data_IF_918132709315
#
_entry.id   IF_918132709315
#
_cell.length_a   1.000
_cell.length_b   1.000
_cell.length_c   1.000
_cell.angle_alpha   90.00
_cell.angle_beta   90.00
_cell.angle_gamma   90.00
#
_symmetry.space_group_name_H-M   'P 1'
#
loop_
_entity.id
_entity.type
_entity.pdbx_description
1 polymer ?
#
# COMPACT_ATOMS: atom_id res chain seq x y z
N UNK A 1 -1.25 -3.36 8.10
CA UNK A 1 -1.10 -1.50 9.00
C UNK A 1 -0.93 -0.83 7.88
N UNK A 2 -1.81 0.34 8.25
CA UNK A 2 -2.03 1.63 7.02
C UNK A 2 -1.49 2.65 7.32
N UNK A 3 -0.66 3.63 6.87
CA UNK A 3 0.23 4.62 7.69
C UNK A 3 0.19 5.61 6.24
N UNK A 4 -0.42 6.85 6.36
CA UNK A 4 -0.22 7.80 5.51
C UNK A 4 1.54 9.18 6.10
N UNK A 5 2.32 8.87 5.38
CA UNK A 5 3.39 10.08 5.65
C UNK A 5 3.18 10.93 5.02
N UNK A 6 3.87 12.04 5.10
CA UNK A 6 3.31 13.37 4.23
C UNK A 6 4.94 13.98 3.93
N UNK A 7 5.21 14.61 2.46
CA UNK A 7 6.72 15.32 2.50
C UNK A 7 5.99 16.62 1.87
N UNK A 8 5.77 17.43 3.14
CA UNK A 8 6.05 19.00 3.13
C UNK A 8 6.33 19.31 1.54
N UNK A 9 5.85 20.23 0.59
CA UNK A 9 6.79 21.00 0.21
C UNK A 9 7.18 22.32 0.46
N UNK A 10 8.10 23.21 0.17
CA UNK A 10 8.97 24.10 0.41
C UNK A 10 8.01 25.57 0.10
N UNK A 11 7.43 24.97 -0.83
CA UNK A 11 6.51 26.54 -1.56
C UNK A 11 4.82 26.58 -0.30
N UNK A 12 5.02 27.65 0.28
CA UNK A 12 3.33 27.75 1.08
C UNK A 12 2.01 28.38 -0.28
N UNK A 13 2.33 28.08 -1.78
CA UNK A 13 1.80 28.34 -2.70
C UNK A 13 0.90 26.97 -3.01
N UNK A 14 1.87 26.11 -2.54
CA UNK A 14 1.84 24.17 -3.39
C UNK A 14 0.43 23.64 -1.95
N UNK A 15 -0.52 22.87 -2.77
CA UNK A 15 -1.43 21.91 -1.94
C UNK A 15 -0.67 20.93 -0.79
N UNK A 16 -0.02 21.67 -0.19
CA UNK A 16 0.53 20.77 1.21
C UNK A 16 1.87 19.69 0.28
N UNK A 17 1.96 19.31 -0.47
CA UNK A 17 2.97 18.59 -0.88
C UNK A 17 2.85 17.15 -1.38
N UNK A 18 3.35 16.01 -0.85
CA UNK A 18 3.04 14.49 -1.33
C UNK A 18 2.95 13.55 -0.31
N UNK A 19 2.33 12.51 -0.55
CA UNK A 19 2.10 11.54 0.52
C UNK A 19 2.56 9.88 -0.09
N UNK A 20 2.92 9.35 0.93
CA UNK A 20 3.00 7.99 0.35
C UNK A 20 2.22 7.55 1.04
N UNK A 21 1.14 6.34 0.62
CA UNK A 21 0.36 5.37 1.64
C UNK A 21 1.31 4.58 1.30
N UNK A 22 1.35 3.94 2.83
CA UNK A 22 2.14 2.40 3.55
C UNK A 22 1.32 1.94 3.79
N UNK A 23 1.10 0.65 3.25
CA UNK A 23 0.66 -0.78 4.14
C UNK A 23 1.73 -2.24 4.42
N UNK A 24 2.30 -2.19 5.58
CA UNK A 24 2.93 -3.34 6.23
C UNK A 24 2.39 -4.32 7.29
N UNK A 25 3.27 -5.15 7.16
CA UNK A 25 3.13 -6.02 8.31
C UNK A 25 3.04 -4.92 9.63
N UNK A 26 1.97 -5.57 10.14
CA UNK A 26 1.84 -4.55 11.96
C UNK A 26 2.40 -5.19 13.10
N UNK A 27 2.79 -6.49 12.56
CA UNK A 27 4.14 -6.81 13.81
C UNK A 27 5.28 -6.28 13.74
N UNK A 28 6.01 -6.24 12.34
CA UNK A 28 7.14 -6.40 12.05
C UNK A 28 7.40 -5.21 11.41
N UNK A 29 6.88 -4.58 11.01
CA UNK A 29 6.79 -3.20 10.26
C UNK A 29 7.21 -3.36 8.50
N UNK A 30 7.67 -5.09 8.90
CA UNK A 30 8.11 -5.32 7.32
C UNK A 30 6.95 -5.07 5.94
N UNK A 31 7.39 -5.61 4.69
CA UNK A 31 6.57 -6.09 3.71
C UNK A 31 5.70 -7.00 3.90
N UNK A 32 4.93 -6.92 3.48
CA UNK A 32 3.78 -8.01 3.39
C UNK A 32 4.02 -9.29 2.02
N UNK A 33 3.82 -10.35 2.35
CA UNK A 33 4.08 -11.50 1.50
C UNK A 33 3.58 -11.65 0.20
N UNK A 34 2.36 -10.93 0.25
CA UNK A 34 1.22 -10.78 -0.82
C UNK A 34 0.78 -9.36 -1.50
N UNK A 35 0.94 -9.03 -2.54
CA UNK A 35 0.37 -7.81 -3.37
C UNK A 35 -1.15 -7.50 -2.80
N UNK A 36 -0.89 -6.15 -1.86
CA UNK A 36 -2.02 -5.29 -1.39
C UNK A 36 -2.80 -4.35 -2.39
N UNK A 37 -1.85 -3.87 -3.38
CA UNK A 37 -2.67 -3.08 -4.08
C UNK A 37 -2.28 -3.27 -5.61
N UNK A 38 -3.72 -3.16 -6.23
CA UNK A 38 -3.85 -3.31 -8.10
C UNK A 38 -3.09 -1.98 -8.37
N UNK A 39 -1.70 -2.34 -8.84
CA UNK A 39 -0.63 -1.31 -8.82
C UNK A 39 -0.94 -1.10 -10.92
N UNK A 40 -1.89 -2.44 -11.84
CA UNK A 40 -1.61 -2.90 -12.95
C UNK A 40 -2.71 -1.69 -13.64
N UNK A 41 -3.85 -1.48 -12.45
CA UNK A 41 -5.12 -1.16 -12.83
C UNK A 41 -6.21 -1.71 -13.26
N UNK A 42 -5.45 -3.66 -13.25
CA UNK A 42 -6.63 -4.26 -14.01
C UNK A 42 -7.60 -4.77 -13.59
N UNK A 43 -8.21 -4.19 -11.71
CA UNK A 43 -9.09 -4.35 -11.03
C UNK A 43 -9.17 -5.50 -10.34
N UNK A 44 -8.26 -6.59 -10.43
CA UNK A 44 -7.50 -7.59 -9.50
C UNK A 44 -6.23 -8.05 -8.90
N UNK A 45 -6.30 -8.00 -7.64
CA UNK A 45 -4.94 -7.69 -6.66
C UNK A 45 -4.51 -9.14 -7.53
N UNK A 46 -3.69 -9.44 -8.28
CA UNK A 46 -2.47 -10.94 -8.46
C UNK A 46 -1.14 -10.55 -8.47
N UNK A 47 -0.62 -11.56 -8.56
CA UNK A 47 1.04 -11.20 -9.12
C UNK A 47 1.16 -10.37 -9.94
N UNK A 48 0.53 -10.22 -10.80
CA UNK A 48 0.61 -8.60 -11.70
C UNK A 48 0.99 -7.62 -10.83
N UNK A 49 0.27 -7.77 -9.68
CA UNK A 49 0.57 -6.55 -8.92
C UNK A 49 2.13 -6.43 -7.76
N UNK A 50 2.96 -6.88 -8.32
CA UNK A 50 4.60 -7.42 -7.69
C UNK A 50 5.06 -6.33 -8.39
N UNK A 51 6.06 -6.01 -7.82
CA UNK A 51 7.57 -5.68 -8.24
C UNK A 51 8.49 -6.04 -8.23
N UNK A 52 9.38 -5.77 -9.54
CA UNK A 52 11.02 -6.19 -9.23
C UNK A 52 12.02 -5.38 -9.14
N UNK A 53 12.48 -6.42 -7.96
CA UNK A 53 13.64 -5.54 -7.44
C UNK A 53 14.69 -6.42 -7.64
N UNK A 54 16.48 -5.50 -7.64
CA UNK A 54 17.83 -6.73 -6.93
C UNK A 54 17.19 -7.25 -5.63
N UNK A 55 17.72 -8.50 -6.36
CA UNK A 55 17.93 -9.41 -4.38
C UNK A 55 18.82 -8.44 -3.61
N UNK A 56 18.63 -8.05 -2.42
CA UNK A 56 19.37 -7.67 -1.26
C UNK A 56 20.38 -8.62 -1.38
N UNK A 57 20.43 -9.81 -1.22
CA UNK A 57 21.32 -11.21 -0.57
C UNK A 57 21.97 -11.10 -2.08
N UNK A 58 21.67 -10.84 -3.16
CA UNK A 58 22.87 -10.83 -4.17
C UNK A 58 24.43 -10.56 -3.74
N UNK A 59 25.18 -11.89 -4.70
CA UNK A 59 26.55 -11.36 -4.96
C UNK A 59 27.56 -11.73 -6.40
N UNK A 60 27.99 -10.69 -6.59
CA UNK A 60 28.68 -11.08 -8.12
C UNK A 60 29.17 -12.38 -8.52
N UNK A 61 28.88 -13.52 -7.09
CA UNK A 61 29.57 -14.96 -7.06
C UNK A 61 28.40 -16.16 -7.76
N UNK A 62 26.97 -15.25 -7.17
CA UNK A 62 25.54 -15.73 -7.56
C UNK A 62 25.27 -16.04 -8.77
N UNK A 63 24.70 -16.56 -9.57
CA UNK A 63 23.79 -17.07 -10.70
C UNK A 63 23.09 -15.81 -10.72
N UNK A 64 23.12 -15.26 -12.30
CA UNK A 64 22.66 -14.63 -12.63
C UNK A 64 21.30 -13.87 -12.61
N UNK A 65 20.28 -15.30 -12.53
CA UNK A 65 18.58 -15.42 -12.23
C UNK A 65 17.97 -15.33 -11.11
N UNK A 66 19.29 -15.31 -9.98
CA UNK A 66 19.19 -15.05 -8.80
C UNK A 66 19.13 -13.61 -8.54
N UNK A 67 19.27 -12.85 -9.47
CA UNK A 67 19.82 -10.97 -9.15
C UNK A 67 18.83 -10.62 -8.86
N UNK A 68 17.36 -10.99 -9.24
CA UNK A 68 16.16 -10.18 -9.28
C UNK A 68 15.25 -11.07 -8.50
N UNK A 69 13.79 -10.49 -7.70
CA UNK A 69 12.91 -11.12 -7.15
C UNK A 69 11.83 -10.36 -7.20
N UNK A 70 10.96 -10.60 -7.04
CA UNK A 70 9.29 -10.18 -7.04
C UNK A 70 8.91 -10.19 -5.90
N UNK A 71 8.33 -8.60 -5.03
CA UNK A 71 8.28 -8.68 -4.03
C UNK A 71 7.08 -7.62 -3.96
N UNK A 72 6.01 -7.52 -2.86
CA UNK A 72 4.72 -7.16 -2.82
C UNK A 72 5.16 -5.44 -2.42
N UNK A 73 4.83 -4.30 -2.74
CA UNK A 73 4.76 -3.20 -3.00
C UNK A 73 4.03 -2.79 -1.38
N UNK A 74 5.38 -1.97 -0.62
CA UNK A 74 4.47 -1.76 0.74
C UNK A 74 4.25 -0.38 0.72
N UNK A 75 4.91 0.30 -0.07
CA UNK A 75 3.69 1.61 -0.49
C UNK A 75 3.36 2.29 -1.86
N UNK A 76 2.73 3.40 -1.91
CA UNK A 76 2.16 4.14 -3.17
C UNK A 76 2.44 5.53 -2.69
N UNK A 77 3.26 6.42 -4.08
CA UNK A 77 3.81 7.80 -3.67
C UNK A 77 3.05 8.10 -4.70
N UNK A 78 2.01 9.04 -3.86
CA UNK A 78 1.27 10.23 -4.55
C UNK A 78 1.52 11.84 -4.56
N UNK A 79 1.77 12.47 -5.92
CA UNK A 79 2.11 13.64 -5.88
C UNK A 79 1.33 14.90 -5.23
N UNK A 80 0.10 14.36 -4.15
CA UNK A 80 -0.93 15.45 -3.65
C UNK A 80 -0.50 15.02 -2.03
N UNK A 81 -0.83 15.78 -1.56
CA UNK A 81 -1.44 15.43 0.11
C UNK A 81 -2.71 14.69 0.35
N UNK A 82 -2.78 13.80 1.00
CA UNK A 82 -3.93 12.99 1.11
C UNK A 82 -4.21 12.69 2.57
N UNK A 83 -5.33 12.63 3.01
CA UNK A 83 -5.91 12.54 4.27
C UNK A 83 -6.82 11.03 5.00
N UNK A 84 -7.11 10.99 5.90
CA UNK A 84 -7.25 9.60 6.11
C UNK A 84 -8.72 8.69 5.40
N UNK A 85 -8.67 8.09 4.78
CA UNK A 85 -9.67 7.72 3.74
C UNK A 85 -10.78 7.40 4.90
N UNK A 86 -11.96 7.21 3.87
CA UNK A 86 -13.31 6.46 4.19
C UNK A 86 -12.78 5.24 3.42
N UNK A 87 -13.13 4.10 4.16
CA UNK A 87 -12.95 2.56 2.92
C UNK A 87 -14.38 2.23 2.82
N UNK A 88 -14.71 1.07 1.82
CA UNK A 88 -15.84 0.83 1.22
C UNK A 88 -15.45 -0.83 0.98
N UNK A 89 -15.86 -1.76 1.51
CA UNK A 89 -16.17 -2.77 1.30
C UNK A 89 -16.76 -3.79 -0.05
N UNK A 90 -16.04 -3.90 -1.09
CA UNK A 90 -16.66 -4.20 -2.20
C UNK A 90 -17.58 -5.24 -2.20
N UNK A 91 -18.63 -5.67 -3.55
CA UNK A 91 -19.36 -6.98 -3.34
C UNK A 91 -19.03 -8.32 -3.24
N UNK A 92 -18.10 -8.36 -3.82
CA UNK A 92 -16.57 -9.48 -3.80
C UNK A 92 -16.23 -10.08 -2.40
N UNK A 93 -16.10 -8.85 -1.21
CA UNK A 93 -15.85 -9.13 0.10
C UNK A 93 -14.36 -9.30 0.20
N UNK A 94 -13.90 -9.52 -0.91
CA UNK A 94 -12.16 -9.81 -0.58
C UNK A 94 -11.55 -8.74 -1.32
N UNK A 95 -11.96 -7.79 -1.63
CA UNK A 95 -11.33 -6.32 -1.70
C UNK A 95 -12.25 -5.18 -1.07
N UNK A 96 -11.61 -4.05 -1.00
CA UNK A 96 -11.90 -2.81 -0.73
C UNK A 96 -11.31 -1.67 -1.29
N UNK A 97 -12.16 -0.45 -1.49
CA UNK A 97 -11.78 0.40 -1.91
C UNK A 97 -11.82 1.75 -0.66
N UNK A 98 -10.35 2.24 -0.93
CA UNK A 98 -10.46 3.60 -0.11
C UNK A 98 -10.36 5.12 -0.50
N UNK A 99 -10.96 5.72 -0.12
CA UNK A 99 -11.44 7.04 -0.68
C UNK A 99 -10.59 8.12 0.10
N UNK A 100 -9.78 8.64 -0.51
CA UNK A 100 -8.92 9.70 0.31
C UNK A 100 -9.10 11.19 -0.28
N UNK A 101 -9.40 12.16 0.93
CA UNK A 101 -9.76 13.53 0.50
C UNK A 101 -8.02 13.81 0.37
N UNK A 102 -8.12 15.21 -0.22
CA UNK A 102 -6.75 15.36 -0.80
C UNK A 102 -6.43 16.89 -0.62
N UNK A 103 -5.60 17.78 -0.11
CA UNK A 103 -5.48 19.12 0.09
C UNK A 103 -5.71 19.86 -1.11
N UNK A 104 -5.61 19.09 -2.61
CA UNK A 104 -6.42 20.02 -3.41
C UNK A 104 -7.80 19.47 -3.88
N UNK A 105 -8.33 19.29 -3.05
CA UNK A 105 -10.12 19.41 -2.94
C UNK A 105 -10.70 18.09 -3.99
N UNK A 106 -9.54 17.42 -4.17
CA UNK A 106 -10.16 15.80 -5.12
C UNK A 106 -10.07 14.68 -4.29
N UNK A 107 -10.79 13.84 -4.93
CA UNK A 107 -10.73 12.60 -4.32
C UNK A 107 -9.69 11.65 -5.24
N UNK A 108 -8.86 10.45 -4.03
CA UNK A 108 -8.17 9.77 -5.08
C UNK A 108 -8.67 8.36 -4.46
N UNK A 109 -8.82 7.59 -5.15
CA UNK A 109 -9.46 5.99 -4.66
C UNK A 109 -8.32 5.11 -5.18
N UNK A 110 -7.59 3.87 -4.14
CA UNK A 110 -6.93 2.78 -4.03
C UNK A 110 -7.93 1.66 -3.44
N UNK A 111 -7.75 0.67 -4.76
CA UNK A 111 -8.24 -0.77 -4.40
C UNK A 111 -7.19 -1.33 -3.94
N UNK A 112 -7.90 -2.37 -2.71
CA UNK A 112 -6.49 -3.30 -2.23
C UNK A 112 -7.95 -4.14 -1.50
N UNK A 113 -6.92 -5.08 -0.79
CA UNK A 113 -7.26 -6.35 0.02
C UNK A 113 -7.84 -5.95 1.11
N UNK A 114 -9.26 -6.23 1.07
CA UNK A 114 -9.73 -6.09 2.48
C UNK A 114 -9.58 -7.12 3.49
N UNK A 115 -9.56 -6.06 4.32
CA UNK A 115 -8.59 -6.42 6.00
C UNK A 115 -9.84 -8.08 6.46
N UNK A 116 -8.92 -8.77 7.06
CA UNK A 116 -9.47 -9.88 8.13
C UNK A 116 -10.18 -8.99 9.09
N UNK A 117 -11.53 -9.04 9.28
CA UNK A 117 -12.11 -8.49 10.74
C UNK A 117 -12.89 -9.86 11.33
N UNK A 118 -12.75 -10.20 12.63
CA UNK A 118 -13.21 -10.88 13.54
C UNK A 118 -13.01 -10.52 14.78
N UNK A 119 -14.18 -11.08 15.96
CA UNK A 119 -14.02 -10.98 17.19
C UNK A 119 -13.39 -11.28 18.23
N UNK A 120 -12.37 -10.51 18.51
CA UNK A 120 -11.71 -11.56 19.83
C UNK A 120 -12.48 -11.14 21.00
N UNK A 121 -13.44 -12.08 21.53
CA UNK A 121 -13.91 -12.11 22.77
C UNK A 121 -12.84 -12.13 23.75
N UNK A 122 -12.42 -11.52 25.04
CA UNK A 122 -12.29 -12.06 26.30
C UNK A 122 -13.10 -12.85 27.43
N UNK A 123 -13.52 -14.06 27.19
CA UNK A 123 -14.41 -14.60 28.45
C UNK A 123 -13.30 -14.47 29.46
N UNK A 124 -13.60 -13.33 30.31
CA UNK A 124 -12.97 -13.87 32.21
C UNK A 124 -13.92 -15.02 32.54
N UNK A 125 -13.45 -15.53 33.60
CA UNK A 125 -13.36 -16.66 34.52
C UNK A 125 -13.48 -16.54 35.65
#
# INVERSE_FOLDING_TARGET
>A
YVVITSIPRSSPCSAGGDSILHEMDAATGGRLDTAQFDIDLDAAITAGDLIVIQDPKWSPGDPIEDKFITVAPTGIHFRKMMYPPVILRLPDQITEMKYFSTAAGNISMVQEVAEQRGMFYWRER
#
